data_IF_465693636837
#
_entry.id   IF_465693636837
#
_cell.length_a   1.000
_cell.length_b   1.000
_cell.length_c   1.000
_cell.angle_alpha   90.00
_cell.angle_beta   90.00
_cell.angle_gamma   90.00
#
_symmetry.space_group_name_H-M   'P 1'
#
loop_
_entity.id
_entity.type
_entity.pdbx_description
1 polymer ?
#
# COMPACT_ATOMS: atom_id res chain seq x y z
N UNK A 1 -9.68 -6.46 5.54
CA UNK A 1 -9.12 -6.49 3.98
C UNK A 1 -8.26 -7.29 3.84
N UNK A 2 -6.58 -7.31 3.99
CA UNK A 2 -6.23 -7.54 3.18
C UNK A 2 -6.13 -9.84 3.79
N UNK A 3 -6.68 -9.76 5.05
CA UNK A 3 -6.84 -11.46 4.98
C UNK A 3 -7.75 -11.81 4.02
N UNK A 4 -8.91 -10.82 4.21
CA UNK A 4 -9.89 -11.33 3.05
C UNK A 4 -9.04 -11.69 1.67
N UNK A 5 -8.78 -10.86 0.87
CA UNK A 5 -7.49 -10.77 0.18
C UNK A 5 -7.10 -12.07 -0.09
N UNK A 6 -6.27 -12.89 0.86
CA UNK A 6 -5.34 -13.78 0.84
C UNK A 6 -6.22 -15.30 0.68
N UNK A 7 -7.19 -14.92 1.45
CA UNK A 7 -8.56 -16.06 1.58
C UNK A 7 -9.05 -16.29 0.73
N UNK A 8 -9.58 -15.39 0.26
CA UNK A 8 -10.95 -15.73 -1.02
C UNK A 8 -10.63 -15.06 -2.07
N UNK A 9 -9.19 -14.25 -2.47
CA UNK A 9 -8.73 -14.31 -3.67
C UNK A 9 -7.46 -14.74 -4.07
N UNK A 10 -7.20 -15.57 -3.41
CA UNK A 10 -5.68 -16.49 -3.61
C UNK A 10 -4.24 -15.92 -3.41
N UNK A 11 -4.28 -14.66 -2.44
CA UNK A 11 -3.58 -13.50 -2.63
C UNK A 11 -2.88 -12.56 -3.36
N UNK A 12 -3.85 -12.78 -4.86
CA UNK A 12 -3.30 -11.90 -5.84
C UNK A 12 -4.34 -10.86 -6.55
N UNK A 13 -4.04 -10.40 -6.63
CA UNK A 13 -5.20 -9.53 -7.66
C UNK A 13 -4.87 -9.27 -8.92
N UNK A 14 -5.64 -8.90 -9.51
CA UNK A 14 -5.36 -9.15 -11.53
C UNK A 14 -6.62 -8.15 -11.78
N UNK A 15 -6.34 -7.90 -13.34
CA UNK A 15 -7.45 -7.38 -13.82
C UNK A 15 -8.55 -8.78 -13.86
N UNK A 16 -8.24 -9.63 -14.22
CA UNK A 16 -9.56 -11.13 -14.74
C UNK A 16 -10.21 -11.22 -13.12
N UNK A 17 -10.00 -10.94 -12.25
CA UNK A 17 -10.43 -11.14 -10.49
C UNK A 17 -10.77 -10.38 -10.00
N UNK A 18 -10.27 -9.36 -10.23
CA UNK A 18 -10.20 -7.83 -9.19
C UNK A 18 -11.90 -7.55 -9.05
N UNK A 19 -12.81 -7.77 -9.85
CA UNK A 19 -14.18 -7.18 -9.70
C UNK A 19 -15.17 -8.35 -8.89
N UNK A 20 -14.50 -9.62 -9.10
CA UNK A 20 -15.07 -10.84 -8.55
C UNK A 20 -14.93 -11.12 -7.25
N UNK A 21 -13.81 -10.90 -7.07
CA UNK A 21 -12.62 -10.98 -5.83
C UNK A 21 -13.34 -9.87 -4.83
N UNK A 22 -13.53 -8.39 -5.06
CA UNK A 22 -14.20 -7.60 -4.45
C UNK A 22 -15.75 -7.25 -4.22
N UNK A 23 -16.08 -8.02 -4.58
CA UNK A 23 -17.61 -8.62 -4.69
C UNK A 23 -18.53 -8.59 -3.34
N UNK A 24 -17.17 -9.88 -2.70
CA UNK A 24 -17.81 -10.27 -1.27
C UNK A 24 -17.06 -9.41 -0.26
N UNK A 25 -16.11 -8.55 -0.40
CA UNK A 25 -15.52 -7.74 0.55
C UNK A 25 -16.26 -7.00 1.67
N UNK A 26 -16.75 -7.56 2.96
CA UNK A 26 -17.18 -6.76 3.69
C UNK A 26 -16.28 -6.49 4.81
N UNK A 27 -16.40 -5.70 5.34
CA UNK A 27 -15.05 -5.08 6.33
C UNK A 27 -15.94 -4.70 7.55
N UNK A 28 -16.85 -4.84 7.20
CA UNK A 28 -18.05 -4.22 8.61
C UNK A 28 -17.80 -2.60 8.30
N UNK A 29 -17.25 -2.00 7.50
CA UNK A 29 -16.97 -0.47 7.75
C UNK A 29 -17.62 0.40 6.83
N UNK A 30 -18.25 1.62 6.71
CA UNK A 30 -18.80 2.44 6.47
C UNK A 30 -17.90 3.31 4.82
N UNK A 31 -16.53 2.05 4.54
CA UNK A 31 -16.02 2.77 3.79
C UNK A 31 -15.22 0.93 2.71
N UNK A 32 -16.14 0.53 3.16
CA UNK A 32 -16.05 -0.89 1.80
C UNK A 32 -15.95 -0.38 0.67
N UNK A 33 -16.52 0.61 -0.06
CA UNK A 33 -17.08 0.43 -1.12
C UNK A 33 -15.86 1.49 -1.76
N UNK A 34 -14.96 2.32 -0.84
CA UNK A 34 -14.24 2.93 -1.06
C UNK A 34 -13.01 2.16 -1.54
N UNK A 35 -12.61 1.15 -0.08
CA UNK A 35 -12.08 0.12 -0.85
C UNK A 35 -11.49 -0.56 -1.86
N UNK A 36 -12.92 -1.09 -1.68
CA UNK A 36 -13.23 -1.92 -3.44
C UNK A 36 -12.91 -1.09 -4.79
N UNK A 37 -13.30 0.23 -4.47
CA UNK A 37 -13.35 0.87 -5.74
C UNK A 37 -11.46 0.98 -5.54
N UNK A 38 -10.82 1.52 -4.94
CA UNK A 38 -9.42 1.76 -5.21
C UNK A 38 -8.52 0.60 -5.53
N UNK A 39 -9.07 -0.70 -5.26
CA UNK A 39 -8.52 -1.98 -5.78
C UNK A 39 -8.71 -2.01 -7.24
N UNK A 40 -10.02 -1.67 -7.57
CA UNK A 40 -10.68 -2.19 -8.77
C UNK A 40 -10.26 -1.22 -9.73
N UNK A 41 -10.50 0.12 -9.78
CA UNK A 41 -9.68 1.47 -10.40
C UNK A 41 -8.36 1.16 -10.70
N UNK A 42 -7.59 0.71 -9.51
CA UNK A 42 -6.48 1.16 -9.88
C UNK A 42 -5.45 -0.07 -10.80
N UNK A 43 -6.36 -1.37 -11.03
CA UNK A 43 -6.10 -2.75 -11.62
C UNK A 43 -6.51 -2.33 -12.87
N UNK A 44 -7.65 -1.54 -13.27
CA UNK A 44 -8.53 -1.01 -14.26
C UNK A 44 -7.24 -0.02 -15.02
N UNK A 45 -6.69 0.89 -14.43
CA UNK A 45 -5.99 1.83 -14.95
C UNK A 45 -4.33 1.46 -15.00
N UNK A 46 -4.16 0.27 -14.56
CA UNK A 46 -2.69 -0.32 -15.26
C UNK A 46 -3.45 -1.30 -16.10
N UNK A 47 -3.91 -1.48 -16.20
CA UNK A 47 -4.22 -2.37 -17.53
C UNK A 47 -4.89 -1.19 -19.14
N UNK A 48 -5.39 -0.41 -18.52
CA UNK A 48 -5.11 0.58 -19.86
C UNK A 48 -3.91 1.09 -20.09
N UNK A 49 -3.64 1.05 -19.19
CA UNK A 49 -1.75 1.43 -19.94
C UNK A 49 -1.05 0.11 -20.47
N UNK A 50 -1.52 -0.79 -20.54
CA UNK A 50 -0.79 -1.85 -20.82
C UNK A 50 0.36 -2.02 -20.23
N UNK A 51 0.70 -1.78 -18.82
CA UNK A 51 1.45 -1.88 -17.47
C UNK A 51 0.76 -2.90 -16.87
N UNK A 52 1.66 -4.03 -16.57
CA UNK A 52 1.17 -4.86 -15.49
C UNK A 52 -0.60 -5.19 -14.98
N UNK A 53 -1.21 -6.10 -15.33
CA UNK A 53 -2.10 -5.87 -14.78
C UNK A 53 -2.57 -6.53 -13.78
N UNK A 54 -1.82 -5.77 -13.19
CA UNK A 54 -2.16 -6.43 -11.25
C UNK A 54 -2.57 -5.24 -10.33
N UNK A 55 -2.84 -5.66 -9.31
CA UNK A 55 -2.49 -4.41 -8.23
C UNK A 55 -1.11 -3.97 -7.87
N UNK A 56 -1.17 -2.64 -7.97
CA UNK A 56 0.29 -2.19 -7.58
C UNK A 56 0.11 -1.54 -6.05
N UNK A 57 1.38 -1.57 -5.90
CA UNK A 57 2.04 -1.36 -4.08
C UNK A 57 1.15 0.34 -3.84
N UNK A 58 1.05 1.25 -4.84
CA UNK A 58 0.45 2.25 -4.58
C UNK A 58 -0.73 2.38 -4.81
N UNK A 59 -1.63 1.60 -5.31
CA UNK A 59 -3.41 1.08 -4.98
C UNK A 59 -4.09 0.46 -3.87
N UNK A 60 -2.65 -0.50 -4.02
CA UNK A 60 -3.44 -1.41 -2.17
C UNK A 60 -2.82 -0.19 -1.08
N UNK A 61 -2.30 0.67 -1.14
CA UNK A 61 -1.85 1.27 0.03
C UNK A 61 -2.46 2.28 0.49
N UNK A 62 -3.36 2.75 -0.68
CA UNK A 62 -4.58 3.35 -0.46
C UNK A 62 -5.39 2.58 -0.04
N UNK A 63 -6.01 1.75 -0.62
CA UNK A 63 -6.97 0.83 -0.34
C UNK A 63 -6.95 0.40 1.35
N UNK A 64 -5.70 -0.07 1.56
CA UNK A 64 -5.62 -0.30 3.09
C UNK A 64 -5.56 0.81 4.09
N UNK A 65 -5.36 2.39 3.84
CA UNK A 65 -5.59 3.50 4.14
C UNK A 65 -6.89 3.86 4.39
N UNK A 66 -7.81 3.66 3.19
CA UNK A 66 -8.96 3.82 3.03
C UNK A 66 -10.00 2.68 4.07
N UNK A 67 -9.77 1.78 4.50
CA UNK A 67 -9.99 0.33 5.08
C UNK A 67 -9.56 0.76 6.45
N UNK A 68 -8.52 1.35 6.95
CA UNK A 68 -8.38 1.85 8.27
C UNK A 68 -8.61 2.76 8.48
N UNK A 69 -8.91 3.88 7.96
CA UNK A 69 -9.16 5.43 8.39
C UNK A 69 -10.27 5.86 8.01
N UNK A 70 -10.84 5.73 6.91
CA UNK A 70 -11.95 5.63 5.87
C UNK A 70 -12.10 7.17 5.19
N UNK A 71 -10.83 7.06 5.25
CA UNK A 71 -10.18 8.45 4.93
C UNK A 71 -9.18 8.04 2.86
N UNK A 72 -9.75 8.89 2.27
CA UNK A 72 -9.04 8.83 0.88
C UNK A 72 -7.40 9.36 0.90
N UNK A 73 -6.61 8.19 0.78
CA UNK A 73 -5.21 8.59 0.57
C UNK A 73 -5.00 9.38 -0.81
N UNK A 74 -5.44 10.72 -1.55
CA UNK A 74 -5.82 10.62 -3.10
C UNK A 74 -4.29 11.56 -3.57
N UNK A 75 -3.32 10.63 -3.52
CA UNK A 75 -2.04 10.84 -4.72
C UNK A 75 -1.60 10.72 -6.01
N UNK A 76 -0.85 11.24 -6.48
CA UNK A 76 -0.45 10.61 -7.95
C UNK A 76 0.78 10.37 -8.09
N UNK A 77 1.21 9.52 -9.25
CA UNK A 77 2.86 9.48 -9.39
C UNK A 77 3.48 7.80 -8.43
N UNK A 78 4.83 7.66 -8.90
CA UNK A 78 5.25 6.79 -8.21
C UNK A 78 5.45 6.60 -7.03
N UNK A 79 5.73 5.33 -6.83
CA UNK A 79 6.28 5.15 -4.82
C UNK A 79 6.99 6.28 -4.64
N UNK A 80 8.23 6.44 -5.45
CA UNK A 80 9.73 7.12 -4.70
C UNK A 80 9.43 8.19 -5.18
N UNK A 81 8.17 8.63 -5.79
CA UNK A 81 7.92 10.39 -5.65
C UNK A 81 7.54 10.34 -4.68
N UNK A 82 7.22 9.66 -3.19
CA UNK A 82 6.32 9.68 -2.19
C UNK A 82 7.32 10.16 -1.16
N UNK A 83 8.66 10.46 -1.47
CA UNK A 83 9.91 10.27 -0.53
C UNK A 83 9.75 11.70 -0.35
N UNK A 84 8.96 12.47 0.43
CA UNK A 84 8.73 14.02 0.76
C UNK A 84 7.08 14.28 1.59
N UNK A 85 7.17 15.57 1.70
CA UNK A 85 5.69 15.15 2.34
C UNK A 85 4.42 15.60 1.38
N UNK A 86 3.34 15.02 1.46
CA UNK A 86 1.98 14.90 -0.37
C UNK A 86 0.74 14.62 0.83
N UNK A 87 0.08 15.40 0.69
CA UNK A 87 -1.76 15.37 0.33
C UNK A 87 -1.77 14.82 2.39
N UNK A 88 -1.35 16.18 3.09
CA UNK A 88 -1.28 15.69 4.13
C UNK A 88 -0.67 14.99 5.39
N UNK A 89 0.18 14.64 4.73
CA UNK A 89 1.32 13.63 5.71
C UNK A 89 2.41 14.40 5.64
N UNK A 90 3.20 14.60 6.65
CA UNK A 90 4.87 14.86 6.35
C UNK A 90 5.91 13.60 6.58
N UNK A 91 6.91 13.36 5.66
CA UNK A 91 7.63 12.75 5.80
C UNK A 91 8.74 12.62 6.68
N UNK A 92 9.06 11.67 7.27
CA UNK A 92 9.71 11.16 8.39
C UNK A 92 11.15 10.85 7.29
N UNK A 93 12.22 11.09 6.99
CA UNK A 93 13.08 10.67 6.90
C UNK A 93 13.77 9.18 7.78
N UNK A 94 14.43 8.26 7.36
CA UNK A 94 14.65 7.35 8.27
C UNK A 94 15.81 7.73 9.43
N UNK A 95 16.61 8.60 9.17
CA UNK A 95 17.74 8.68 9.48
C UNK A 95 17.84 9.41 11.01
N UNK A 96 16.82 10.75 10.04
CA UNK A 96 16.59 12.00 11.25
C UNK A 96 15.25 12.59 11.59
N UNK A 97 14.08 11.60 11.23
CA UNK A 97 12.92 12.37 11.61
C UNK A 97 12.02 11.27 12.57
N UNK A 98 10.94 11.35 13.06
CA UNK A 98 10.49 10.58 14.48
C UNK A 98 10.34 9.22 13.81
N UNK A 99 10.41 8.56 14.82
CA UNK A 99 10.07 7.09 14.63
C UNK A 99 8.93 6.48 13.65
N UNK A 100 9.11 5.32 13.43
CA UNK A 100 8.13 5.01 12.58
C UNK A 100 6.53 4.41 13.46
N UNK A 101 5.50 4.54 13.13
CA UNK A 101 4.25 4.03 13.86
C UNK A 101 3.47 2.78 13.23
N UNK A 102 2.76 2.22 13.66
CA UNK A 102 1.33 1.45 13.00
C UNK A 102 0.50 2.78 12.39
N UNK A 103 -0.04 2.62 11.30
CA UNK A 103 -0.66 3.59 10.46
C UNK A 103 0.49 4.55 9.65
N UNK A 104 1.82 4.46 9.75
CA UNK A 104 2.03 5.12 8.57
C UNK A 104 2.56 4.44 7.31
N UNK A 105 3.06 4.88 6.38
CA UNK A 105 3.14 4.28 4.68
C UNK A 105 4.90 4.54 4.55
N UNK A 106 5.27 3.52 4.64
CA UNK A 106 6.93 3.06 4.30
C UNK A 106 7.49 3.19 3.14
N UNK A 107 7.89 3.86 2.69
CA UNK A 107 8.40 4.46 1.30
C UNK A 107 10.19 3.85 1.19
N UNK A 108 10.26 3.23 -0.16
CA UNK A 108 11.31 3.04 -0.62
C UNK A 108 11.60 3.47 -1.97
N UNK A 109 13.24 4.18 -1.87
CA UNK A 109 13.35 4.51 -3.66
C UNK A 109 13.91 4.19 -4.13
N UNK A 110 14.06 2.09 -4.33
CA UNK A 110 14.88 1.76 -5.03
C UNK A 110 14.01 1.37 -6.12
N UNK A 111 14.82 1.40 -7.54
CA UNK A 111 14.27 1.33 -8.81
C UNK A 111 14.44 2.92 -9.39
N UNK A 112 13.23 2.56 -10.35
CA UNK A 112 12.89 4.20 -10.95
C UNK A 112 11.68 4.19 -10.50
N UNK A 113 10.66 3.12 -10.35
CA UNK A 113 9.18 3.72 -9.45
C UNK A 113 9.47 3.70 -8.22
N UNK A 114 10.05 3.18 -7.06
CA UNK A 114 10.27 2.68 -5.89
C UNK A 114 8.90 1.28 -5.09
N UNK A 115 8.72 1.64 -3.90
CA UNK A 115 8.05 1.14 -3.34
C UNK A 115 7.33 1.82 -2.18
N UNK A 116 6.06 1.41 -1.98
CA UNK A 116 5.20 2.49 -0.90
C UNK A 116 4.66 0.48 -0.11
N UNK A 117 4.51 0.60 1.62
CA UNK A 117 3.75 -0.18 2.04
C UNK A 117 3.17 0.36 3.23
N UNK A 118 1.73 -0.20 3.84
CA UNK A 118 1.59 0.29 5.19
C UNK A 118 1.90 -0.48 6.22
N UNK A 119 2.37 0.56 7.57
CA UNK A 119 2.91 -0.37 8.48
C UNK A 119 1.60 -0.25 9.26
N UNK A 120 1.96 -2.21 10.01
CA UNK A 120 0.58 -2.36 10.52
C UNK A 120 1.53 -2.17 12.42
N UNK A 121 2.31 -2.93 12.07
CA UNK A 121 3.41 -2.67 13.33
C UNK A 121 5.01 -1.93 13.10
N UNK A 122 5.34 -1.12 14.48
CA UNK A 122 6.31 -0.77 14.58
C UNK A 122 7.34 -1.44 15.73
N UNK A 123 8.75 -1.81 15.79
CA UNK A 123 9.43 -2.06 17.07
C UNK A 123 10.79 -1.07 16.47
N UNK A 124 11.67 -1.52 17.68
CA UNK A 124 13.12 -0.33 17.74
C UNK A 124 13.42 -0.29 16.27
N UNK A 125 13.61 -1.58 15.66
CA UNK A 125 14.58 -1.62 14.63
C UNK A 125 13.95 -2.67 13.48
N UNK A 126 12.72 -2.51 13.91
CA UNK A 126 11.98 -3.56 12.51
C UNK A 126 10.58 -2.99 12.49
N UNK A 127 10.11 -2.65 11.12
CA UNK A 127 8.68 -2.23 10.61
C UNK A 127 7.91 -3.60 9.87
N UNK A 128 6.99 -3.67 10.26
CA UNK A 128 6.13 -4.93 9.87
C UNK A 128 4.83 -3.98 8.73
N UNK A 129 4.81 -4.74 7.69
CA UNK A 129 4.01 -3.96 6.74
C UNK A 129 3.57 -4.65 5.77
N UNK A 130 2.11 -4.61 5.67
CA UNK A 130 1.78 -5.11 4.25
C UNK A 130 1.73 -4.32 3.08
N UNK A 131 1.71 -4.99 2.22
CA UNK A 131 2.32 -4.55 0.92
C UNK A 131 1.91 -5.38 -0.51
N UNK A 132 1.65 -4.73 -1.42
CA UNK A 132 1.54 -5.92 -2.67
C UNK A 132 2.67 -5.13 -4.25
N UNK A 133 2.72 -5.82 -4.39
CA UNK A 133 3.53 -6.11 -5.97
C UNK A 133 5.13 -6.02 -5.41
N UNK A 134 5.41 -6.26 -4.56
CA UNK A 134 7.04 -6.30 -4.42
C UNK A 134 7.56 -8.24 -4.75
N UNK A 135 8.57 -8.01 -5.53
CA UNK A 135 9.37 -9.58 -5.54
C UNK A 135 7.75 -10.49 -6.03
N UNK A 136 6.81 -10.39 -6.28
CA UNK A 136 5.68 -11.13 -6.93
C UNK A 136 4.54 -10.01 -7.62
N UNK A 137 4.31 -10.42 -8.64
CA UNK A 137 3.19 -9.39 -9.50
C UNK A 137 1.53 -9.82 -8.87
N UNK A 138 1.14 -8.47 -8.14
CA UNK A 138 -0.19 -8.84 -7.59
C UNK A 138 -0.28 -9.31 -6.32
N UNK A 139 0.63 -9.99 -5.86
CA UNK A 139 0.58 -10.47 -4.63
C UNK A 139 0.59 -9.42 -3.55
N UNK A 140 -0.22 -9.50 -2.70
CA UNK A 140 -0.53 -9.46 -1.02
C UNK A 140 0.30 -9.89 -0.25
N UNK A 141 1.25 -9.60 0.66
CA UNK A 141 1.94 -10.37 1.85
C UNK A 141 1.95 -9.53 2.91
N UNK A 142 2.17 -9.73 4.03
CA UNK A 142 2.98 -8.99 5.20
C UNK A 142 4.07 -9.49 5.13
N UNK A 143 5.01 -8.93 5.51
CA UNK A 143 6.45 -8.63 5.71
C UNK A 143 6.88 -7.52 6.80
N UNK A 144 8.25 -8.39 7.12
CA UNK A 144 9.23 -7.44 8.51
C UNK A 144 10.29 -7.19 7.53
N UNK A 145 10.67 -5.38 7.56
CA UNK A 145 11.54 -5.07 7.49
C UNK A 145 12.54 -4.60 8.62
N UNK A 146 13.92 -4.73 8.88
CA UNK A 146 14.79 -3.81 9.23
C UNK A 146 14.23 -1.81 8.83
N UNK A 147 14.35 -1.23 10.08
CA UNK A 147 14.71 0.42 9.36
C UNK A 147 15.75 1.01 8.90
N UNK A 148 17.05 -0.07 8.99
CA UNK A 148 17.67 -0.02 8.23
C UNK A 148 17.61 0.03 6.88
N UNK A 149 17.44 -0.97 6.49
CA UNK A 149 17.12 -1.88 4.88
C UNK A 149 17.40 -0.88 3.74
N UNK A 150 17.96 -1.42 2.97
CA UNK A 150 18.75 -0.75 1.32
C UNK A 150 17.46 -0.01 1.12
N UNK A 151 17.52 1.19 0.59
CA UNK A 151 16.70 1.50 -0.33
C UNK A 151 15.26 2.50 0.47
N UNK A 152 14.84 1.82 1.91
CA UNK A 152 14.17 2.60 2.11
C UNK A 152 14.30 3.73 2.67
N UNK A 153 13.97 5.06 2.28
CA UNK A 153 13.90 6.39 2.47
C UNK A 153 13.61 7.04 3.67
N UNK A 154 11.99 6.44 4.20
CA UNK A 154 11.35 6.93 5.43
C UNK A 154 10.22 6.07 5.41
N UNK A 155 9.28 7.25 6.03
CA UNK A 155 7.73 6.38 6.02
C UNK A 155 7.06 8.47 5.64
N UNK A 156 5.78 8.51 5.27
CA UNK A 156 4.57 9.14 5.99
C UNK A 156 4.13 8.93 6.87
N UNK A 157 3.99 9.86 7.29
CA UNK A 157 3.11 10.08 8.96
C UNK A 157 1.82 10.98 8.63
N UNK A 158 0.95 10.77 9.64
CA UNK A 158 -0.40 12.12 9.57
C UNK A 158 0.15 12.66 11.05
N UNK A 159 0.35 13.83 10.91
CA UNK A 159 0.65 14.50 12.21
C UNK A 159 -0.55 14.66 13.77
#
# INVERSE_FOLDING_TARGET
>A
MTNYIIQNCGGRITVANADECMKGLNLGTKNDDLVKQQIILNVAAMARYHLNPYLQCVGFVKAVYAATTGENYSTTGNAASRAGDHGGFKFQNKTNGDPPKAGDMAVWTDGSDGHIAYIVRAADDIIEVVEANRGCDGCIRYKSYPVNTPGLAGWLSKP
#
